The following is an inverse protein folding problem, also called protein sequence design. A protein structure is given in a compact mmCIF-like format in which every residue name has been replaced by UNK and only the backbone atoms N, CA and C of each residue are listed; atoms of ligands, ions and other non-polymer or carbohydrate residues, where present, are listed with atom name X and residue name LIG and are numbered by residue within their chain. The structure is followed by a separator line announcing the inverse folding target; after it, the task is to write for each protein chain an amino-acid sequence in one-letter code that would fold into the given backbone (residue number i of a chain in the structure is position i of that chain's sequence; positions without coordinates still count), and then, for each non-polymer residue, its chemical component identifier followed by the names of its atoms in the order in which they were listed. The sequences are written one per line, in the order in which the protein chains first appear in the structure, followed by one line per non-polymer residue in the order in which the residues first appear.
data_IF_928582610712
#
_entry.id   IF_928582610712
#
_cell.length_a   1.000
_cell.length_b   1.000
_cell.length_c   1.000
_cell.angle_alpha   90.00
_cell.angle_beta   90.00
_cell.angle_gamma   90.00
#
_symmetry.space_group_name_H-M   'P 1'
#
loop_
_entity.id
_entity.type
_entity.pdbx_description
1 polymer ?
#
# COMPACT_ATOMS: atom_id res chain seq x y z
N UNK A 1 -2.00 -11.98 -3.18
CA UNK A 1 -1.15 -10.79 -2.87
C UNK A 1 -1.84 -9.91 -3.58
N UNK A 2 -0.86 -9.18 -3.01
CA UNK A 2 -1.66 -7.21 -3.18
C UNK A 2 -1.02 -6.46 -3.90
N UNK A 3 -0.71 -5.30 -4.05
CA UNK A 3 0.16 -4.09 -5.32
C UNK A 3 -0.49 -3.17 -5.04
N UNK A 4 0.16 -2.39 -4.20
CA UNK A 4 0.06 -0.47 -4.09
C UNK A 4 1.12 0.23 -5.17
N UNK A 5 0.21 1.40 -6.00
CA UNK A 5 1.11 2.44 -6.89
C UNK A 5 0.64 3.64 -6.07
N UNK A 6 1.25 4.48 -5.75
CA UNK A 6 1.54 5.91 -5.32
C UNK A 6 2.61 6.79 -5.70
N UNK A 7 2.73 7.95 -5.95
CA UNK A 7 3.77 9.09 -5.86
C UNK A 7 4.26 9.12 -4.89
N UNK A 8 5.25 9.12 -4.62
CA UNK A 8 5.92 10.12 -3.28
C UNK A 8 6.00 11.48 -3.44
N UNK A 9 6.31 12.14 -4.46
CA UNK A 9 6.69 13.47 -4.93
C UNK A 9 8.09 13.48 -5.50
N UNK A 10 8.72 12.21 -5.70
CA UNK A 10 9.90 11.89 -6.49
C UNK A 10 9.99 10.99 -7.79
N UNK A 11 8.43 10.04 -7.94
CA UNK A 11 7.88 9.73 -9.03
C UNK A 11 6.74 8.25 -8.31
N UNK A 12 6.47 7.63 -9.62
CA UNK A 12 5.48 6.37 -9.32
C UNK A 12 6.57 5.88 -8.46
N UNK A 13 5.73 4.92 -7.01
CA UNK A 13 6.44 3.94 -6.45
C UNK A 13 5.28 2.30 -6.59
N UNK A 14 5.94 1.92 -7.18
CA UNK A 14 5.27 0.27 -6.59
C UNK A 14 5.80 -0.50 -5.57
N UNK A 15 4.98 -1.08 -4.78
CA UNK A 15 5.38 -1.63 -3.79
C UNK A 15 4.22 -3.22 -3.80
N UNK A 16 4.82 -3.83 -4.21
CA UNK A 16 3.95 -5.78 -4.02
C UNK A 16 4.17 -6.40 -2.42
N UNK A 17 3.22 -7.04 -2.15
CA UNK A 17 2.98 -7.49 -0.63
C UNK A 17 2.27 -8.50 -0.84
N UNK A 18 1.89 -9.35 0.36
CA UNK A 18 0.87 -10.45 0.56
C UNK A 18 -0.72 -9.78 1.18
N UNK A 19 -0.67 -8.35 2.11
CA UNK A 19 -1.57 -8.07 2.65
C UNK A 19 -1.43 -6.91 3.06
N UNK A 20 -2.02 -6.02 2.44
CA UNK A 20 -2.20 -4.34 1.89
C UNK A 20 -3.70 -3.94 2.41
N UNK A 21 -3.88 -2.90 3.33
CA UNK A 21 -4.75 -2.43 4.33
C UNK A 21 -4.68 -1.16 4.73
N UNK A 22 -5.70 -0.70 4.49
CA UNK A 22 -5.86 1.20 4.89
C UNK A 22 -6.44 1.34 5.80
N UNK A 23 -5.40 1.85 6.58
CA UNK A 23 -5.54 2.10 8.42
C UNK A 23 -6.42 3.46 8.23
N UNK A 24 -7.75 3.26 9.07
CA UNK A 24 -8.62 4.71 8.17
C UNK A 24 -8.18 5.45 9.67
N UNK A 25 -8.27 4.82 10.70
CA UNK A 25 -8.01 5.50 11.72
C UNK A 25 -6.17 6.63 11.85
N UNK A 26 -5.19 5.98 11.05
CA UNK A 26 -4.33 6.72 11.19
C UNK A 26 -4.09 6.88 9.58
N UNK A 27 -5.02 7.18 8.75
CA UNK A 27 -5.19 7.26 7.06
C UNK A 27 -4.06 6.85 6.72
N UNK A 28 -3.56 5.99 6.76
CA UNK A 28 -2.20 5.23 6.30
C UNK A 28 -2.51 3.62 5.28
N UNK A 29 -2.04 3.72 4.30
CA UNK A 29 -1.92 2.16 3.77
C UNK A 29 -0.58 1.31 5.04
N UNK A 30 -1.34 0.17 5.82
CA UNK A 30 -0.29 -0.46 6.16
C UNK A 30 -0.01 -2.34 5.38
N UNK A 31 1.33 -2.22 4.81
CA UNK A 31 1.65 -3.26 4.27
C UNK A 31 2.64 -4.06 5.23
N UNK A 32 2.04 -5.13 5.02
CA UNK A 32 2.47 -6.77 5.85
C UNK A 32 2.95 -7.55 4.30
N UNK A 33 4.20 -7.99 5.22
CA UNK A 33 5.13 -8.94 4.45
C UNK A 33 5.54 -9.92 5.48
N UNK A 34 5.51 -11.35 5.25
CA UNK A 34 5.33 -12.15 6.29
C UNK A 34 7.13 -12.37 6.10
N UNK A 35 7.40 -12.64 7.88
CA UNK A 35 8.48 -12.38 8.68
C UNK A 35 9.64 -10.87 8.81
N UNK A 36 8.34 -10.38 8.31
CA UNK A 36 8.79 -8.36 8.03
C UNK A 36 7.96 -7.85 8.96
N UNK A 37 8.87 -6.86 9.73
CA UNK A 37 7.83 -6.24 10.42
C UNK A 37 6.59 -5.37 9.48
N UNK A 38 5.87 -4.82 9.85
CA UNK A 38 4.85 -4.09 8.90
C UNK A 38 5.37 -2.50 8.51
N UNK A 39 4.73 -1.99 7.55
CA UNK A 39 5.45 -0.85 7.44
C UNK A 39 4.12 -0.30 7.38
N UNK A 40 4.21 1.69 7.60
CA UNK A 40 3.22 2.08 7.61
C UNK A 40 3.42 3.55 6.44
N UNK A 41 2.52 3.40 5.19
CA UNK A 41 2.84 4.35 4.03
C UNK A 41 1.74 5.56 4.35
N UNK A 42 2.51 6.65 4.99
CA UNK A 42 1.59 8.04 5.17
C UNK A 42 1.32 8.32 3.85
N UNK A 43 0.33 8.24 3.11
CA UNK A 43 -0.24 9.02 1.53
C UNK A 43 -0.92 9.62 1.70
N UNK A 44 -0.25 10.99 1.50
CA UNK A 44 -1.78 12.31 0.90
C UNK A 44 -2.86 11.88 0.31
N UNK A 45 -4.38 12.11 0.81
CA UNK A 45 -5.31 11.68 -0.05
C UNK A 45 -5.26 12.34 -1.26
N UNK A 46 -5.10 11.56 -2.46
CA UNK A 46 -4.82 11.75 -3.98
C UNK A 46 -3.66 11.45 -4.77
N UNK A 47 -2.68 10.93 -3.65
CA UNK A 47 -1.67 10.51 -4.41
C UNK A 47 -1.38 8.95 -4.84
N UNK A 48 -2.27 8.09 -3.69
CA UNK A 48 -2.74 6.70 -4.28
C UNK A 48 -3.65 6.37 -5.86
N UNK A 49 -2.93 5.98 -6.74
CA UNK A 49 -3.16 5.73 -7.86
C UNK A 49 -4.21 4.10 -8.16
N UNK A 50 -3.66 3.14 -7.48
CA UNK A 50 -4.17 1.68 -7.51
C UNK A 50 -3.97 0.87 -6.09
N UNK A 51 -4.59 0.36 -5.95
CA UNK A 51 -3.84 -0.93 -5.16
C UNK A 51 -5.51 -1.75 -5.33
N UNK A 52 -4.18 -3.28 -5.96
CA UNK A 52 -4.67 -4.44 -6.65
C UNK A 52 -4.17 -5.21 -5.86
N UNK A 53 -5.42 -6.14 -5.76
CA UNK A 53 -5.40 -7.74 -4.87
C UNK A 53 -5.20 -8.69 -5.84
N UNK A 54 -4.38 -8.93 -6.50
CA UNK A 54 -4.07 -10.44 -6.91
C UNK A 54 -4.71 -11.34 -6.12
N UNK A 55 -6.29 -11.43 -6.41
CA UNK A 55 -6.80 -12.70 -5.46
C UNK A 55 -7.95 -12.22 -5.33
N UNK A 56 -9.12 -13.30 -6.67
CA UNK A 56 -10.22 -12.95 -6.27
C UNK A 56 -11.03 -13.24 -7.78
N UNK A 57 -11.45 -14.81 -7.75
CA UNK A 57 -12.35 -14.97 -8.51
C UNK A 57 -13.88 -14.64 -8.71
#
# INVERSE_FOLDING_TARGET
MAKIVYDDGTGTVEYEAQTIEYDKTRRAWVIRQEGEKPVSVYIPEGRVYRVEKRGGA
#
